data_IF_133860851643
#
_entry.id   IF_133860851643
#
_cell.length_a   1.000
_cell.length_b   1.000
_cell.length_c   1.000
_cell.angle_alpha   90.00
_cell.angle_beta   90.00
_cell.angle_gamma   90.00
#
_symmetry.space_group_name_H-M   'P 1'
#
loop_
_entity.id
_entity.type
_entity.pdbx_description
1 polymer ?
#
# COMPACT_ATOMS: atom_id res chain seq x y z
N UNK A 1 -16.67 36.16 -13.19
CA UNK A 1 -15.83 34.77 -13.93
C UNK A 1 -15.05 34.81 -13.01
N UNK A 2 -14.39 33.32 -13.20
CA UNK A 2 -12.94 32.74 -11.86
C UNK A 2 -11.90 33.16 -12.65
N UNK A 3 -11.30 34.02 -12.44
CA UNK A 3 -9.58 34.48 -12.82
C UNK A 3 -8.87 33.24 -12.60
N UNK A 4 -8.20 33.13 -13.91
CA UNK A 4 -7.19 32.10 -14.07
C UNK A 4 -6.65 31.88 -13.18
N UNK A 5 -5.74 32.77 -12.15
CA UNK A 5 -5.19 32.38 -10.88
C UNK A 5 -5.86 31.15 -10.10
N UNK A 6 -7.19 32.02 -9.91
CA UNK A 6 -8.23 31.23 -8.95
C UNK A 6 -8.27 29.75 -9.34
N UNK A 7 -8.35 29.68 -10.94
CA UNK A 7 -8.40 27.96 -11.14
C UNK A 7 -7.01 27.31 -11.14
N UNK A 8 -6.05 27.94 -11.04
CA UNK A 8 -4.26 27.06 -11.08
C UNK A 8 -4.46 27.06 -9.54
N UNK A 9 -4.31 27.74 -8.57
CA UNK A 9 -4.62 27.57 -7.05
C UNK A 9 -5.84 26.30 -6.69
N UNK A 10 -6.65 26.52 -7.43
CA UNK A 10 -7.84 24.92 -7.12
C UNK A 10 -7.08 23.63 -7.66
N UNK A 11 -6.30 23.51 -8.51
CA UNK A 11 -5.96 22.50 -9.24
C UNK A 11 -4.87 22.11 -8.54
N UNK A 12 -3.29 23.33 -8.51
CA UNK A 12 -2.29 23.04 -7.31
C UNK A 12 -2.91 22.15 -5.91
N UNK A 13 -4.19 22.49 -5.39
CA UNK A 13 -4.63 22.20 -4.01
C UNK A 13 -5.17 21.24 -4.10
N UNK A 14 -6.42 21.00 -4.91
CA UNK A 14 -6.26 19.11 -5.78
C UNK A 14 -5.03 18.10 -5.75
N UNK A 15 -4.31 18.52 -6.95
CA UNK A 15 -2.92 17.83 -6.66
C UNK A 15 -2.16 17.27 -5.48
N UNK A 16 -2.37 18.21 -4.50
CA UNK A 16 -1.70 18.22 -3.32
C UNK A 16 -2.38 17.19 -2.06
N UNK A 17 -3.64 17.26 -2.62
CA UNK A 17 -4.92 16.69 -1.54
C UNK A 17 -4.45 15.19 -2.11
N UNK A 18 -4.38 14.66 -3.70
CA UNK A 18 -4.43 13.99 -3.94
C UNK A 18 -2.85 13.21 -3.90
N UNK A 19 -2.04 13.62 -3.85
CA UNK A 19 -0.73 13.23 -3.19
C UNK A 19 -0.56 13.50 -1.74
N UNK A 20 -0.74 13.45 -0.95
CA UNK A 20 -1.35 13.55 0.41
C UNK A 20 -2.33 12.26 0.90
N UNK A 21 -3.41 11.93 0.08
CA UNK A 21 -4.30 10.87 0.25
C UNK A 21 -3.45 9.94 -0.25
N UNK A 22 -2.67 9.55 -1.29
CA UNK A 22 -1.56 8.58 -2.24
C UNK A 22 -0.50 8.27 -0.85
N UNK A 23 0.08 9.33 -0.17
CA UNK A 23 0.89 8.85 0.59
C UNK A 23 0.08 8.14 2.54
N UNK A 24 -0.63 8.96 2.27
CA UNK A 24 -1.71 8.30 3.58
C UNK A 24 -2.12 6.69 3.33
N UNK A 25 -2.35 6.52 2.20
CA UNK A 25 -2.69 4.86 1.66
C UNK A 25 -1.43 3.87 1.76
N UNK A 26 -0.39 4.56 1.31
CA UNK A 26 0.67 4.22 1.09
C UNK A 26 1.57 3.44 2.96
N UNK A 27 1.51 4.68 3.28
CA UNK A 27 1.73 4.74 5.00
C UNK A 27 1.09 3.56 5.87
N UNK A 28 -0.32 3.19 5.67
CA UNK A 28 -0.71 2.52 6.39
C UNK A 28 -0.74 1.34 5.23
N UNK A 29 -0.78 1.07 4.19
CA UNK A 29 -0.39 -0.59 3.41
C UNK A 29 0.75 -0.48 4.32
N UNK A 30 2.03 -0.10 4.12
CA UNK A 30 3.31 -0.19 5.25
C UNK A 30 3.39 -0.79 6.75
N UNK A 31 2.22 0.04 7.70
CA UNK A 31 1.71 -0.09 8.59
C UNK A 31 0.97 -1.38 8.66
N UNK A 32 0.25 -2.09 8.29
CA UNK A 32 -0.30 -3.36 7.76
C UNK A 32 0.91 -4.13 7.49
N UNK A 33 1.68 -4.11 6.52
CA UNK A 33 2.84 -5.00 6.14
C UNK A 33 3.45 -5.48 7.21
N UNK A 34 4.22 -4.31 8.27
CA UNK A 34 4.65 -4.35 9.18
C UNK A 34 4.32 -4.80 10.46
N UNK A 35 2.76 -4.99 10.96
CA UNK A 35 2.25 -5.79 11.91
C UNK A 35 1.77 -7.53 11.32
N UNK A 36 1.76 -7.11 10.16
CA UNK A 36 1.73 -8.59 9.77
C UNK A 36 2.98 -9.78 10.15
N UNK A 37 4.19 -8.91 9.34
CA UNK A 37 5.52 -9.65 9.78
C UNK A 37 5.78 -9.38 11.45
N UNK A 38 5.58 -8.87 11.80
CA UNK A 38 5.47 -8.79 13.57
C UNK A 38 5.08 -10.04 13.93
N UNK A 39 3.69 -10.14 13.91
CA UNK A 39 2.76 -11.26 14.23
C UNK A 39 3.37 -12.47 14.17
N UNK A 40 4.15 -12.55 12.85
CA UNK A 40 4.06 -14.07 12.52
C UNK A 40 5.77 -14.70 13.27
N UNK A 41 6.53 -13.63 13.23
CA UNK A 41 7.65 -13.39 13.59
C UNK A 41 7.96 -13.69 15.55
N UNK A 42 6.33 -13.32 16.04
CA UNK A 42 6.07 -13.56 17.59
C UNK A 42 5.30 -14.74 17.26
N UNK A 43 4.90 -15.54 16.20
CA UNK A 43 4.42 -17.04 16.28
C UNK A 43 5.99 -18.02 16.21
N UNK A 44 6.68 -17.48 15.92
CA UNK A 44 8.16 -18.36 15.40
C UNK A 44 7.62 -18.78 14.02
N UNK A 45 7.17 -18.17 13.25
CA UNK A 45 7.07 -18.65 11.63
C UNK A 45 7.53 -17.34 11.06
N UNK A 46 8.58 -16.76 11.10
CA UNK A 46 8.67 -15.54 9.95
C UNK A 46 8.13 -15.78 8.69
N UNK A 47 7.60 -14.82 8.06
CA UNK A 47 7.33 -14.58 6.95
C UNK A 47 8.45 -15.05 5.82
N UNK A 48 7.95 -16.17 4.70
CA UNK A 48 9.24 -16.28 4.02
C UNK A 48 9.49 -15.35 2.90
N UNK A 49 10.77 -15.08 2.30
CA UNK A 49 11.13 -14.08 1.08
C UNK A 49 10.20 -14.01 0.05
N UNK A 50 9.92 -14.88 -0.35
CA UNK A 50 8.65 -15.11 -1.43
C UNK A 50 7.44 -14.13 -1.52
N UNK A 51 6.73 -14.60 0.24
CA UNK A 51 5.71 -13.86 0.97
C UNK A 51 5.95 -12.37 1.36
N UNK A 52 7.20 -11.95 1.46
CA UNK A 52 7.94 -10.69 1.95
C UNK A 52 7.69 -10.09 0.71
N UNK A 53 8.35 -10.36 -0.33
CA UNK A 53 7.86 -9.82 -1.71
C UNK A 53 7.09 -9.45 -2.54
N UNK A 54 5.73 -10.03 -1.88
CA UNK A 54 4.43 -9.94 -1.65
C UNK A 54 4.29 -8.72 -1.38
N UNK A 55 4.14 -8.71 -0.28
CA UNK A 55 3.34 -8.02 0.59
C UNK A 55 4.45 -6.48 0.54
N UNK A 56 5.72 -6.46 0.37
CA UNK A 56 6.39 -4.54 -0.01
C UNK A 56 5.92 -4.53 -1.57
N UNK A 57 4.97 -5.33 -2.55
CA UNK A 57 4.46 -4.85 -3.51
C UNK A 57 3.03 -4.29 -3.40
N UNK A 58 2.58 -4.87 -2.11
CA UNK A 58 1.28 -4.61 -1.57
C UNK A 58 1.04 -2.99 -0.92
N UNK A 59 2.41 -3.06 -0.20
CA UNK A 59 3.04 -1.55 0.36
C UNK A 59 3.18 -0.54 -0.31
N UNK A 60 4.35 -0.57 -1.09
CA UNK A 60 4.52 0.37 -2.26
C UNK A 60 3.57 0.31 -3.69
N UNK A 61 2.03 -0.18 -3.17
CA UNK A 61 1.01 0.05 -4.02
C UNK A 61 1.10 -0.38 -5.30
N UNK A 62 1.90 -1.18 -5.88
CA UNK A 62 1.92 -2.06 -6.82
C UNK A 62 1.36 -3.21 -7.05
N UNK A 63 0.77 -4.24 -6.10
CA UNK A 63 -0.09 -4.78 -5.69
C UNK A 63 -1.42 -4.27 -4.99
N UNK A 64 -2.59 -4.96 -5.33
CA UNK A 64 -3.85 -5.23 -4.93
C UNK A 64 -3.62 -5.98 -3.68
N UNK A 65 -5.02 -5.71 -2.85
CA UNK A 65 -4.38 -6.81 -1.39
C UNK A 65 -5.23 -8.27 -1.95
N UNK A 66 -6.17 -8.02 -3.08
CA UNK A 66 -6.61 -9.38 -3.80
C UNK A 66 -5.43 -10.28 -4.73
N UNK A 67 -4.35 -9.04 -5.42
CA UNK A 67 -3.78 -10.01 -6.08
C UNK A 67 -2.69 -11.09 -4.74
N UNK A 68 -2.12 -10.16 -3.71
CA UNK A 68 -1.59 -10.87 -2.79
C UNK A 68 -2.26 -12.08 -2.36
N UNK A 69 -3.67 -11.44 -1.63
CA UNK A 69 -4.51 -13.03 -1.71
C UNK A 69 -4.49 -14.06 -2.38
N UNK A 70 -4.77 -13.81 -3.79
CA UNK A 70 -4.61 -14.45 -4.66
C UNK A 70 -2.91 -15.66 -4.66
N UNK A 71 -1.85 -14.93 -5.16
CA UNK A 71 -0.50 -15.32 -4.80
C UNK A 71 -0.45 -16.23 -3.32
N UNK A 72 -0.52 -15.68 -2.64
CA UNK A 72 -0.34 -16.66 -1.40
C UNK A 72 -1.13 -17.95 -1.18
N UNK A 73 -2.69 -17.47 -2.06
CA UNK A 73 -3.62 -19.06 -1.67
C UNK A 73 -2.73 -20.16 -3.18
N UNK A 74 -2.30 -19.45 -3.80
CA UNK A 74 -2.07 -20.61 -4.95
C UNK A 74 -0.96 -21.08 -4.24
N UNK A 75 0.29 -20.26 -3.27
CA UNK A 75 1.44 -20.83 -2.47
C UNK A 75 1.06 -22.06 -1.67
N UNK A 76 -0.43 -21.00 -0.52
CA UNK A 76 -0.02 -22.26 0.44
C UNK A 76 -1.01 -23.71 0.00
N UNK A 77 -1.81 -23.53 -0.78
CA UNK A 77 -2.69 -24.83 -1.40
C UNK A 77 -1.86 -26.10 -2.20
N UNK A 78 -0.67 -25.76 -2.48
CA UNK A 78 0.52 -26.52 -2.79
C UNK A 78 0.67 -27.36 -1.54
#
# INVERSE_FOLDING_TARGET
MTDIREKIRLEIQALTEQANAAQEAQAQRRATVKSVQRSARMEGQPVSAQTAALLDGYAEGQLSSDDVLKALDQRYKR
#
